data_IF_459341015703
#
_entry.id   IF_459341015703
#
_cell.length_a   1.000
_cell.length_b   1.000
_cell.length_c   1.000
_cell.angle_alpha   90.00
_cell.angle_beta   90.00
_cell.angle_gamma   90.00
#
_symmetry.space_group_name_H-M   'P 1'
#
loop_
_entity.id
_entity.type
_entity.pdbx_description
1 polymer ?
#
# COMPACT_ATOMS: atom_id res chain seq x y z
N UNK A 1 17.51 3.95 26.50
CA UNK A 1 17.37 2.67 26.56
C UNK A 1 17.07 2.59 24.66
N UNK A 2 17.71 1.87 24.14
CA UNK A 2 17.96 1.44 22.88
C UNK A 2 15.71 1.07 22.55
N UNK A 3 15.19 1.10 21.33
CA UNK A 3 13.71 1.03 21.10
C UNK A 3 14.02 -0.40 19.84
N UNK A 4 13.18 -1.09 19.77
CA UNK A 4 12.79 -1.90 18.78
C UNK A 4 11.83 -1.66 18.00
N UNK A 5 11.76 -2.13 16.87
CA UNK A 5 10.85 -1.96 16.08
C UNK A 5 10.81 -3.08 14.76
N UNK A 6 9.53 -3.14 14.87
CA UNK A 6 9.12 -4.42 13.79
C UNK A 6 8.16 -4.13 13.04
N UNK A 7 8.45 -4.95 11.28
CA UNK A 7 7.43 -4.58 10.27
C UNK A 7 7.51 -6.22 9.30
N UNK A 8 6.51 -6.37 9.05
CA UNK A 8 6.28 -7.35 7.85
C UNK A 8 5.97 -7.18 6.56
N UNK A 9 6.14 -8.35 5.80
CA UNK A 9 5.79 -8.02 4.51
C UNK A 9 5.39 -9.36 3.97
N UNK A 10 4.30 -9.76 2.96
CA UNK A 10 4.26 -11.01 2.15
C UNK A 10 4.54 -10.89 0.85
N UNK A 11 4.39 -11.68 0.21
CA UNK A 11 4.55 -11.88 -1.25
C UNK A 11 3.38 -11.99 -1.94
N UNK A 12 3.48 -12.00 -3.53
CA UNK A 12 2.06 -11.79 -3.71
C UNK A 12 1.49 -13.26 -3.87
N UNK A 13 1.72 -13.88 -3.60
CA UNK A 13 1.09 -15.41 -3.82
C UNK A 13 0.29 -15.83 -2.11
N UNK A 14 0.86 -15.06 -0.64
CA UNK A 14 0.14 -14.62 0.49
C UNK A 14 -1.27 -14.51 -0.47
N UNK A 15 -2.12 -15.23 0.57
CA UNK A 15 -3.77 -15.22 -0.12
C UNK A 15 -4.17 -14.14 0.07
N UNK A 16 -4.24 -12.91 1.33
CA UNK A 16 -4.90 -11.88 0.95
C UNK A 16 -3.95 -10.70 0.36
N UNK A 17 -2.87 -11.04 -0.17
CA UNK A 17 -2.18 -10.68 -1.36
C UNK A 17 -2.94 -10.57 -2.39
N UNK A 18 -2.82 -11.99 -2.92
CA UNK A 18 -3.62 -12.62 -4.11
C UNK A 18 -5.00 -12.08 -4.40
N UNK A 19 -5.45 -11.76 -3.08
CA UNK A 19 -7.24 -11.19 -3.52
C UNK A 19 -7.17 -9.34 -3.56
N UNK A 20 -6.06 -8.87 -3.14
CA UNK A 20 -5.46 -7.27 -3.26
C UNK A 20 -5.04 -7.65 -4.71
N UNK A 21 -4.47 -8.29 -5.05
CA UNK A 21 -4.15 -8.28 -6.98
C UNK A 21 -5.34 -8.36 -7.82
N UNK A 22 -6.08 -9.32 -7.49
CA UNK A 22 -7.03 -9.70 -8.25
C UNK A 22 -8.00 -8.30 -8.17
N UNK A 23 -8.47 -7.81 -7.30
CA UNK A 23 -9.28 -6.61 -6.70
C UNK A 23 -8.75 -5.22 -7.86
N UNK A 24 -7.73 -5.05 -7.73
CA UNK A 24 -6.98 -4.38 -8.47
C UNK A 24 -6.61 -4.57 -9.75
N UNK A 25 -6.50 -5.04 -10.63
CA UNK A 25 -6.35 -5.91 -11.32
C UNK A 25 -7.70 -5.52 -12.64
N UNK A 26 -8.91 -5.68 -11.57
CA UNK A 26 -10.18 -5.81 -12.03
C UNK A 26 -10.46 -4.51 -12.40
N UNK A 27 -10.03 -3.28 -11.05
CA UNK A 27 -10.16 -1.72 -10.96
C UNK A 27 -9.03 -1.30 -12.41
N UNK A 28 -7.76 -2.24 -12.79
CA UNK A 28 -7.31 -1.41 -13.74
C UNK A 28 -8.04 -1.51 -15.26
N UNK A 29 -8.50 -3.23 -14.96
CA UNK A 29 -9.20 -3.21 -16.23
C UNK A 29 -10.53 -1.96 -16.84
N UNK A 30 -10.50 -1.72 -15.78
CA UNK A 30 -12.39 -0.79 -15.88
C UNK A 30 -12.27 0.25 -16.55
N UNK A 31 -10.28 0.97 -15.57
CA UNK A 31 -10.23 2.31 -15.98
C UNK A 31 -9.67 2.22 -17.02
N UNK A 32 -8.82 1.69 -17.74
CA UNK A 32 -8.64 1.11 -19.10
C UNK A 32 -9.05 1.33 -20.12
N UNK A 33 -10.66 1.09 -20.09
CA UNK A 33 -11.81 1.21 -21.15
C UNK A 33 -12.66 2.16 -20.86
N UNK A 34 -12.62 2.56 -19.34
CA UNK A 34 -13.40 3.92 -19.21
C UNK A 34 -12.69 4.64 -17.28
N UNK A 35 -12.28 5.43 -18.02
CA UNK A 35 -11.39 6.36 -17.08
C UNK A 35 -12.77 6.73 -15.67
N UNK A 36 -13.64 6.90 -16.19
CA UNK A 36 -14.72 7.45 -15.33
C UNK A 36 -15.65 6.18 -14.34
N UNK A 37 -15.19 4.76 -14.23
CA UNK A 37 -15.15 3.78 -13.92
C UNK A 37 -14.83 3.67 -12.45
N UNK A 38 -16.65 3.61 -11.61
CA UNK A 38 -16.82 3.44 -10.18
C UNK A 38 -16.27 2.04 -9.62
N UNK A 39 -15.62 1.58 -9.05
CA UNK A 39 -15.01 0.59 -8.56
C UNK A 39 -15.12 0.86 -7.04
N UNK A 40 -15.69 -0.71 -6.46
CA UNK A 40 -15.49 -1.17 -5.19
C UNK A 40 -15.17 -2.38 -5.38
N UNK A 41 -14.22 -2.98 -5.17
CA UNK A 41 -14.44 -5.04 -5.63
C UNK A 41 -13.54 -5.25 -4.36
N UNK A 42 -14.19 -6.46 -4.02
CA UNK A 42 -13.69 -7.39 -2.54
C UNK A 42 -13.28 -8.58 -3.36
N UNK A 43 -12.69 -9.09 -2.46
CA UNK A 43 -12.17 -10.21 -2.83
C UNK A 43 -12.02 -11.69 -1.49
N UNK A 44 -12.14 -12.33 -1.51
CA UNK A 44 -12.16 -13.19 -0.74
C UNK A 44 -11.48 -14.67 -1.50
N UNK A 45 -10.40 -15.78 -1.37
CA UNK A 45 -9.83 -16.67 -1.70
C UNK A 45 -9.72 -17.57 -0.93
N UNK A 46 -10.35 -18.63 -1.17
CA UNK A 46 -9.99 -19.40 0.04
C UNK A 46 -9.81 -21.60 -0.84
N UNK A 47 -9.74 -22.46 -0.33
CA UNK A 47 -9.17 -23.68 -0.68
C UNK A 47 -10.36 -24.00 -2.40
N UNK A 48 -9.90 -23.92 -3.37
CA UNK A 48 -10.33 -24.15 -4.94
C UNK A 48 -11.92 -22.86 -4.92
N UNK A 49 -12.03 -21.73 -4.06
CA UNK A 49 -12.84 -20.55 -4.56
C UNK A 49 -12.08 -19.58 -4.20
N UNK A 50 -12.89 -18.56 -5.26
CA UNK A 50 -12.60 -16.91 -5.25
C UNK A 50 -13.65 -16.80 -5.82
N UNK A 51 -14.59 -15.79 -4.85
CA UNK A 51 -15.56 -15.19 -4.54
C UNK A 51 -15.06 -13.47 -4.91
N UNK A 52 -15.70 -12.79 -5.85
CA UNK A 52 -15.35 -11.61 -6.04
C UNK A 52 -16.73 -10.70 -5.91
N UNK A 53 -16.92 -9.41 -5.32
CA UNK A 53 -17.79 -9.07 -4.81
C UNK A 53 -17.75 -7.60 -4.61
N UNK A 54 -19.09 -6.85 -5.07
CA UNK A 54 -18.78 -5.43 -4.55
C UNK A 54 -19.54 -4.86 -6.00
N UNK A 55 -19.26 -3.68 -6.28
CA UNK A 55 -20.40 -2.89 -7.05
C UNK A 55 -19.07 -2.03 -7.84
N UNK A 56 -19.69 -2.44 -9.08
CA UNK A 56 -18.80 -2.00 -10.35
C UNK A 56 -19.78 -1.14 -11.62
N UNK A 57 -19.67 0.37 -11.62
CA UNK A 57 -20.33 0.82 -12.42
C UNK A 57 -19.47 1.48 -13.52
N UNK A 58 -19.54 1.21 -14.43
CA UNK A 58 -18.56 1.39 -15.59
C UNK A 58 -18.77 1.41 -17.32
N UNK A 59 -18.67 1.66 -18.02
CA UNK A 59 -19.32 1.77 -19.42
C UNK A 59 -18.99 0.11 -19.92
N UNK A 60 -18.09 -0.42 -19.63
CA UNK A 60 -16.87 -1.17 -19.90
C UNK A 60 -17.68 -2.45 -18.60
N UNK A 61 -17.80 -3.95 -19.01
CA UNK A 61 -18.05 -5.24 -18.38
C UNK A 61 -16.82 -6.16 -18.14
N UNK A 62 -16.26 -5.76 -17.51
CA UNK A 62 -14.73 -6.58 -17.48
C UNK A 62 -15.40 -8.38 -17.08
N UNK A 63 -14.18 -8.93 -18.20
CA UNK A 63 -14.50 -10.68 -17.86
C UNK A 63 -13.29 -10.87 -16.47
N UNK A 64 -14.61 -11.28 -15.24
CA UNK A 64 -13.46 -11.05 -13.88
C UNK A 64 -13.05 -12.64 -13.74
N UNK A 65 -13.69 -13.37 -14.36
CA UNK A 65 -13.19 -14.90 -14.19
C UNK A 65 -11.57 -14.73 -14.90
N UNK A 66 -12.10 -14.22 -16.08
CA UNK A 66 -10.87 -14.35 -17.14
C UNK A 66 -9.69 -13.62 -16.45
N UNK A 67 -9.79 -12.60 -15.46
CA UNK A 67 -9.10 -11.50 -14.89
C UNK A 67 -8.23 -12.40 -13.29
N UNK A 68 -9.00 -12.98 -12.50
CA UNK A 68 -8.61 -13.82 -11.14
C UNK A 68 -7.95 -15.12 -12.06
N UNK A 69 -8.33 -15.71 -13.09
CA UNK A 69 -7.08 -16.60 -13.82
C UNK A 69 -5.75 -15.82 -14.25
N UNK A 70 -6.16 -14.76 -15.02
CA UNK A 70 -4.61 -13.97 -14.90
C UNK A 70 -3.53 -14.06 -14.07
N UNK A 71 -4.42 -13.48 -12.85
CA UNK A 71 -3.52 -13.34 -11.65
C UNK A 71 -3.15 -14.36 -11.31
N UNK A 72 -3.79 -15.24 -10.89
CA UNK A 72 -3.42 -16.54 -10.60
C UNK A 72 -2.04 -17.50 -11.12
N UNK A 73 -2.26 -17.37 -12.83
CA UNK A 73 -1.04 -17.68 -13.36
C UNK A 73 0.04 -16.64 -13.14
N UNK A 74 -0.22 -15.98 -13.06
CA UNK A 74 0.98 -14.61 -12.97
C UNK A 74 1.99 -14.80 -11.92
N UNK A 75 1.00 -15.47 -10.87
CA UNK A 75 1.55 -15.80 -9.40
C UNK A 75 2.27 -16.85 -9.63
N UNK A 76 1.72 -18.11 -10.26
CA UNK A 76 2.49 -19.32 -10.01
C UNK A 76 1.03 -20.11 -9.41
N UNK A 77 0.02 -19.98 -9.76
CA UNK A 77 -1.00 -21.10 -9.03
C UNK A 77 -1.89 -21.45 -10.70
N UNK A 78 -2.22 -23.09 -10.11
CA UNK A 78 -3.02 -23.23 -11.84
C UNK A 78 -4.42 -22.94 -11.10
N UNK A 79 -5.03 -21.70 -12.08
CA UNK A 79 -6.13 -21.55 -12.21
C UNK A 79 -7.52 -22.78 -12.21
N UNK A 80 -7.27 -23.70 -12.76
CA UNK A 80 -7.73 -24.73 -12.84
C UNK A 80 -8.58 -25.72 -11.56
N UNK A 81 -7.65 -25.45 -10.69
CA UNK A 81 -7.85 -25.57 -9.35
C UNK A 81 -8.67 -24.45 -8.31
N UNK A 82 -9.55 -23.50 -9.09
CA UNK A 82 -10.29 -22.50 -8.54
C UNK A 82 -11.60 -22.34 -9.41
N UNK A 83 -13.03 -22.66 -8.44
CA UNK A 83 -13.84 -22.02 -9.06
C UNK A 83 -13.98 -20.26 -8.78
N UNK A 84 -14.14 -19.56 -9.63
CA UNK A 84 -14.55 -18.32 -9.26
C UNK A 84 -16.00 -18.21 -9.52
N UNK A 85 -16.56 -17.21 -8.05
CA UNK A 85 -17.87 -17.02 -8.32
C UNK A 85 -17.78 -15.35 -8.19
N UNK A 86 -18.77 -14.61 -9.27
CA UNK A 86 -18.54 -12.98 -9.12
C UNK A 86 -20.20 -12.60 -8.76
N UNK A 87 -20.14 -11.49 -8.05
CA UNK A 87 -21.38 -11.06 -7.32
C UNK A 87 -21.13 -9.89 -7.42
N UNK A 88 -21.43 -9.18 -8.44
CA UNK A 88 -20.90 -7.84 -8.86
C UNK A 88 -22.83 -7.00 -9.02
N UNK A 89 -22.77 -6.10 -8.34
CA UNK A 89 -23.83 -5.32 -8.73
C UNK A 89 -23.38 -3.89 -9.17
N UNK A 90 -24.07 -3.10 -9.34
CA UNK A 90 -23.97 -1.79 -9.82
C UNK A 90 -23.86 -0.53 -8.17
N UNK A 91 -23.46 0.58 -8.66
CA UNK A 91 -23.05 1.34 -7.28
C UNK A 91 -24.87 2.24 -7.12
N UNK A 92 -25.24 2.28 -5.65
CA UNK A 92 -26.49 2.83 -5.14
C UNK A 92 -26.56 4.36 -5.81
N UNK A 93 -27.53 4.36 -6.21
CA UNK A 93 -28.02 5.57 -6.88
C UNK A 93 -27.76 6.81 -5.45
N UNK A 94 -27.82 6.62 -4.76
CA UNK A 94 -28.10 7.34 -3.25
C UNK A 94 -26.26 7.64 -3.28
N UNK A 95 -25.55 6.56 -3.58
CA UNK A 95 -24.12 7.20 -3.19
C UNK A 95 -23.68 7.74 -4.30
N UNK A 96 -24.08 7.53 -5.37
CA UNK A 96 -23.59 8.00 -6.76
C UNK A 96 -24.10 9.63 -6.42
N UNK A 97 -25.42 9.90 -5.95
CA UNK A 97 -25.90 11.76 -5.87
C UNK A 97 -24.64 12.06 -4.94
N UNK A 98 -24.67 11.59 -4.18
CA UNK A 98 -23.73 12.30 -3.31
C UNK A 98 -21.95 12.59 -2.98
N UNK A 99 -21.45 11.30 -4.33
CA UNK A 99 -20.57 11.38 -5.01
C UNK A 99 -20.00 12.18 -6.20
N UNK A 100 -20.88 12.55 -6.89
CA UNK A 100 -20.78 13.06 -8.07
C UNK A 100 -21.28 14.43 -8.45
N UNK A 101 -22.13 14.56 -7.07
CA UNK A 101 -22.16 16.42 -6.69
C UNK A 101 -21.82 16.73 -5.39
N UNK A 102 -20.61 17.55 -4.81
CA UNK A 102 -20.66 17.56 -3.90
C UNK A 102 -21.54 18.72 -3.12
N UNK A 103 -22.20 18.65 -1.51
CA UNK A 103 -22.29 19.13 -0.98
C UNK A 103 -22.02 20.65 -1.23
N UNK A 104 -20.53 20.90 -1.19
CA UNK A 104 -20.75 22.56 -1.55
C UNK A 104 -21.57 23.23 -2.81
N UNK A 105 -20.88 22.15 -3.92
CA UNK A 105 -21.75 22.23 -4.89
C UNK A 105 -23.22 22.45 -4.73
N UNK A 106 -24.04 21.46 -4.22
CA UNK A 106 -25.22 21.52 -4.54
C UNK A 106 -25.61 22.73 -3.31
N UNK A 107 -25.26 22.88 -2.47
CA UNK A 107 -25.14 24.20 -1.61
C UNK A 107 -24.97 25.54 -2.11
N UNK A 108 -24.16 25.60 -3.70
CA UNK A 108 -23.67 26.40 -4.33
C UNK A 108 -22.57 27.39 -3.50
N UNK A 109 -21.94 26.67 -2.43
CA UNK A 109 -21.52 27.40 -1.77
C UNK A 109 -20.00 26.88 -2.69
N UNK A 110 -18.67 28.59 -2.19
CA UNK A 110 -17.46 28.51 -3.46
C UNK A 110 -18.02 28.50 -5.11
N UNK A 111 -19.08 28.79 -5.24
CA UNK A 111 -19.85 28.87 -7.18
C UNK A 111 -19.34 27.68 -8.22
N UNK A 112 -19.16 27.98 -9.52
CA UNK A 112 -18.94 26.39 -10.07
C UNK A 112 -17.30 25.92 -9.85
N UNK A 113 -16.70 26.14 -8.84
CA UNK A 113 -15.84 25.78 -9.11
C UNK A 113 -15.10 24.29 -9.35
N UNK A 114 -14.09 24.14 -10.03
CA UNK A 114 -14.17 22.31 -10.83
C UNK A 114 -13.45 21.78 -9.39
N UNK A 115 -13.16 22.11 -8.91
CA UNK A 115 -12.64 21.51 -7.56
C UNK A 115 -13.46 20.74 -6.78
N UNK A 116 -14.36 21.58 -6.68
CA UNK A 116 -15.97 21.29 -5.91
C UNK A 116 -16.80 20.14 -6.53
N UNK A 117 -16.69 19.99 -7.53
CA UNK A 117 -17.50 19.25 -8.53
C UNK A 117 -17.79 17.53 -7.55
N UNK A 118 -16.57 17.21 -7.28
CA UNK A 118 -16.49 15.86 -6.63
C UNK A 118 -16.20 15.80 -5.20
N UNK A 119 -17.87 14.98 -4.21
CA UNK A 119 -18.04 14.91 -3.18
C UNK A 119 -16.68 13.66 -2.99
N UNK A 120 -16.45 13.35 -1.37
CA UNK A 120 -15.93 12.35 -1.18
C UNK A 120 -16.31 10.91 -1.18
N UNK A 121 -16.39 10.18 -1.59
CA UNK A 121 -16.66 8.89 -1.60
C UNK A 121 -16.99 7.68 -0.39
N UNK A 122 -16.54 8.44 0.71
CA UNK A 122 -16.64 8.12 2.00
C UNK A 122 -16.18 8.95 2.81
N UNK A 123 -16.39 8.63 4.21
CA UNK A 123 -15.89 9.30 5.64
C UNK A 123 -14.84 8.60 6.33
N UNK A 124 -13.75 9.37 6.52
CA UNK A 124 -12.92 8.56 7.15
C UNK A 124 -11.44 9.30 7.79
N UNK A 125 -10.35 8.78 7.78
CA UNK A 125 -9.38 9.55 8.19
C UNK A 125 -8.42 8.53 7.30
N UNK A 126 -7.50 9.50 6.86
CA UNK A 126 -6.39 8.75 5.99
C UNK A 126 -4.86 9.38 6.97
N UNK A 127 -4.11 9.01 6.52
CA UNK A 127 -2.34 9.34 7.37
C UNK A 127 -1.33 8.45 6.01
N UNK A 128 -0.57 9.51 5.89
CA UNK A 128 0.74 9.77 5.22
C UNK A 128 1.59 9.57 6.35
N UNK A 129 3.21 9.11 6.22
CA UNK A 129 4.53 9.10 6.85
C UNK A 129 5.61 9.61 6.07
N UNK A 130 6.41 9.95 6.15
CA UNK A 130 7.65 10.07 5.85
C UNK A 130 8.89 10.06 7.13
N UNK A 131 9.72 9.33 6.59
CA UNK A 131 10.79 10.17 7.63
C UNK A 131 12.44 9.74 6.70
N UNK A 132 13.59 10.75 7.05
CA UNK A 132 14.91 10.48 6.55
C UNK A 132 15.33 9.15 6.53
N UNK A 133 15.05 8.19 7.00
CA UNK A 133 15.74 7.01 7.59
C UNK A 133 16.40 5.71 6.28
N UNK A 134 15.78 6.60 5.03
CA UNK A 134 16.15 5.51 3.68
C UNK A 134 15.83 6.50 2.52
N UNK A 135 16.33 6.15 1.47
CA UNK A 135 16.53 7.25 0.26
C UNK A 135 14.79 7.17 -0.23
N UNK A 136 13.51 5.96 0.27
CA UNK A 136 12.53 6.36 -0.36
C UNK A 136 11.64 7.00 0.75
N UNK A 137 12.41 7.52 1.68
CA UNK A 137 11.72 8.33 3.22
C UNK A 137 10.65 7.40 3.78
N UNK A 138 11.21 6.29 3.77
CA UNK A 138 10.43 5.45 4.35
C UNK A 138 10.90 4.51 5.65
N UNK A 139 10.27 3.83 6.51
CA UNK A 139 11.04 3.41 7.98
C UNK A 139 11.57 2.23 7.20
N UNK A 140 12.51 2.01 7.76
CA UNK A 140 13.73 1.00 7.42
C UNK A 140 13.27 -0.50 7.71
N UNK A 141 12.58 -0.61 8.90
CA UNK A 141 12.50 -2.32 8.65
C UNK A 141 10.75 -2.37 7.71
N UNK A 142 10.18 -1.60 7.42
CA UNK A 142 8.99 -1.79 6.45
C UNK A 142 9.85 -2.17 5.02
N UNK A 143 10.53 -0.87 4.55
CA UNK A 143 11.87 -1.70 3.05
C UNK A 143 12.31 -2.37 3.45
N UNK A 144 12.93 -2.87 4.48
CA UNK A 144 13.80 -4.46 4.29
C UNK A 144 12.52 -5.79 4.62
N UNK A 145 11.75 -5.68 4.93
CA UNK A 145 10.86 -6.77 5.07
C UNK A 145 10.42 -6.46 3.75
N UNK A 146 9.97 -5.77 2.62
CA UNK A 146 9.56 -5.43 1.54
C UNK A 146 10.56 -5.96 0.56
N UNK A 147 11.86 -5.91 0.63
CA UNK A 147 12.96 -6.31 0.14
C UNK A 147 13.14 -7.97 0.09
N UNK A 148 12.62 -8.27 1.24
CA UNK A 148 13.14 -10.10 1.50
C UNK A 148 12.11 -10.86 0.91
N UNK A 149 10.68 -9.97 0.97
CA UNK A 149 9.26 -10.71 0.11
C UNK A 149 10.03 -10.12 -1.47
N UNK A 150 10.63 -9.55 -2.02
CA UNK A 150 10.36 -9.55 -3.37
C UNK A 150 11.62 -10.27 -3.85
N UNK A 151 12.96 -10.47 -2.98
CA UNK A 151 14.10 -11.03 -3.46
C UNK A 151 13.22 -12.29 -3.34
N UNK A 152 12.40 -13.14 -2.33
CA UNK A 152 11.76 -14.41 -2.62
C UNK A 152 11.40 -14.54 -3.73
N UNK A 153 10.45 -13.50 -4.00
CA UNK A 153 9.38 -13.54 -5.11
C UNK A 153 10.65 -13.77 -6.56
N UNK A 154 11.47 -13.23 -6.67
CA UNK A 154 12.48 -12.80 -7.45
C UNK A 154 13.14 -14.39 -8.18
N UNK A 155 13.91 -15.04 -6.50
CA UNK A 155 14.46 -15.58 -6.38
C UNK A 155 14.04 -17.25 -7.39
N UNK A 156 12.25 -17.52 -6.80
CA UNK A 156 11.32 -18.24 -7.19
C UNK A 156 10.99 -18.32 -8.77
N UNK A 157 10.66 -17.01 -8.93
CA UNK A 157 10.34 -16.57 -10.80
C UNK A 157 11.09 -16.63 -11.51
N UNK A 158 12.83 -16.26 -10.72
CA UNK A 158 13.59 -16.66 -12.11
C UNK A 158 14.16 -18.10 -12.31
N UNK A 159 14.02 -18.88 -11.07
CA UNK A 159 14.19 -20.52 -11.14
C UNK A 159 15.48 -20.19 -10.17
N UNK A 160 15.89 -19.12 -9.49
CA UNK A 160 17.04 -19.62 -8.94
C UNK A 160 17.38 -20.04 -7.71
N UNK A 161 16.19 -20.70 -6.85
CA UNK A 161 16.26 -21.29 -6.05
C UNK A 161 14.52 -22.27 -6.53
N UNK A 162 15.47 -23.66 -6.91
CA UNK A 162 14.03 -24.51 -7.11
C UNK A 162 13.34 -25.16 -6.08
N UNK A 163 12.33 -25.22 -6.71
CA UNK A 163 11.45 -25.89 -5.50
C UNK A 163 10.50 -24.68 -4.70
N UNK A 164 10.81 -23.74 -4.80
CA UNK A 164 9.85 -22.47 -3.91
C UNK A 164 8.13 -22.46 -4.39
N UNK A 165 7.49 -22.35 -3.67
CA UNK A 165 5.95 -21.92 -3.90
C UNK A 165 5.42 -20.46 -4.01
N UNK A 166 4.66 -20.02 -4.29
CA UNK A 166 4.40 -18.37 -4.49
C UNK A 166 4.22 -18.21 -2.99
N UNK A 167 3.66 -18.84 -1.91
CA UNK A 167 3.55 -18.44 -0.25
C UNK A 167 4.90 -17.71 -0.17
N UNK A 168 4.73 -17.14 0.84
CA UNK A 168 5.81 -16.17 1.66
C UNK A 168 5.74 -14.99 2.41
N UNK A 169 6.74 -15.27 3.61
CA UNK A 169 6.20 -13.84 4.58
C UNK A 169 7.72 -13.40 5.27
N UNK A 170 8.09 -12.39 5.11
CA UNK A 170 9.07 -11.79 6.22
C UNK A 170 8.64 -11.00 7.25
N UNK A 171 9.38 -11.03 8.56
CA UNK A 171 9.74 -9.84 9.83
C UNK A 171 10.90 -9.53 9.96
N UNK A 172 11.08 -8.44 10.05
CA UNK A 172 12.37 -7.57 10.71
C UNK A 172 12.28 -6.99 11.59
N UNK A 173 12.99 -6.89 12.54
CA UNK A 173 12.88 -6.15 13.86
C UNK A 173 14.66 -5.21 13.94
N UNK A 174 14.31 -3.95 13.76
CA UNK A 174 15.57 -3.30 14.09
C UNK A 174 15.79 -2.61 15.51
N UNK A 175 16.68 -2.65 15.52
CA UNK A 175 17.34 -1.57 16.83
C UNK A 175 17.65 -0.21 16.95
N UNK A 176 17.29 0.57 17.60
CA UNK A 176 16.85 2.20 17.36
C UNK A 176 17.80 2.26 18.92
N UNK A 177 18.64 3.61 18.41
CA UNK A 177 18.92 4.52 19.48
C UNK A 177 18.54 5.44 20.09
N UNK A 178 18.71 6.39 21.03
CA UNK A 178 17.88 7.00 21.95
C UNK A 178 17.70 8.16 21.02
N UNK A 179 18.38 8.16 19.77
CA UNK A 179 17.95 9.65 18.64
C UNK A 179 17.08 8.84 17.71
N UNK A 180 16.74 8.14 17.59
CA UNK A 180 15.54 7.35 16.84
C UNK A 180 16.17 7.31 15.72
N UNK A 181 17.58 6.79 15.68
CA UNK A 181 18.26 6.29 14.65
C UNK A 181 18.41 4.63 14.01
N UNK A 182 18.21 3.94 12.93
CA UNK A 182 18.65 2.49 12.98
C UNK A 182 20.16 2.25 13.92
N UNK A 183 20.21 1.01 14.08
CA UNK A 183 21.87 1.12 14.73
C UNK A 183 22.14 -0.79 14.13
N UNK A 184 20.83 -1.16 14.28
CA UNK A 184 21.73 -3.07 14.13
C UNK A 184 20.00 -4.03 13.31
N UNK A 185 20.17 -5.30 12.90
CA UNK A 185 18.92 -6.10 13.01
C UNK A 185 18.74 -7.12 14.15
N UNK A 186 18.09 -6.74 14.98
CA UNK A 186 18.00 -8.05 15.96
C UNK A 186 17.25 -8.90 15.32
N UNK A 187 16.15 -8.93 14.69
CA UNK A 187 15.71 -10.36 14.24
C UNK A 187 15.28 -10.46 13.47
N UNK A 188 15.28 -11.33 11.93
CA UNK A 188 15.03 -11.62 10.85
C UNK A 188 13.70 -13.43 10.65
N UNK A 189 12.98 -12.95 10.41
CA UNK A 189 11.65 -14.26 10.16
C UNK A 189 11.63 -13.90 8.64
N UNK A 190 12.29 -15.09 8.10
CA UNK A 190 11.90 -15.61 6.50
C UNK A 190 11.03 -16.86 6.38
N UNK A 191 9.72 -17.33 5.77
CA UNK A 191 8.29 -18.31 6.28
C UNK A 191 8.64 -18.18 4.53
N UNK A 192 9.03 -19.56 3.55
CA UNK A 192 9.10 -19.42 2.15
C UNK A 192 8.42 -20.89 1.99
N UNK A 193 7.36 -20.88 1.35
CA UNK A 193 6.62 -21.99 0.94
C UNK A 193 7.74 -22.61 -0.12
N UNK A 194 7.42 -23.97 0.36
CA UNK A 194 8.73 -24.84 -0.64
C UNK A 194 7.98 -26.54 -0.68
N UNK A 195 8.38 -27.01 -2.04
CA UNK A 195 7.91 -28.48 -2.43
C UNK A 195 8.19 -29.66 -1.33
N UNK A 196 7.25 -30.85 -1.51
CA UNK A 196 7.31 -31.42 -0.89
C UNK A 196 9.45 -32.42 -0.28
N UNK A 197 9.87 -32.33 -1.62
CA UNK A 197 10.88 -32.81 -1.93
C UNK A 197 12.06 -31.89 -1.92
N UNK A 198 11.85 -30.55 -1.35
CA UNK A 198 12.89 -29.34 -0.90
C UNK A 198 13.45 -29.88 0.34
N UNK A 199 15.17 -29.96 0.05
CA UNK A 199 16.26 -30.55 1.25
C UNK A 199 15.72 -29.27 2.08
N UNK A 200 15.69 -29.13 3.57
CA UNK A 200 15.77 -28.09 4.54
C UNK A 200 16.79 -27.31 4.76
N UNK A 201 17.85 -27.76 4.48
CA UNK A 201 19.42 -27.74 5.05
C UNK A 201 19.99 -27.01 3.64
N UNK A 202 19.35 -27.61 2.53
CA UNK A 202 19.70 -26.88 1.61
C UNK A 202 19.06 -25.55 0.82
N UNK A 203 17.88 -25.65 0.88
CA UNK A 203 16.80 -24.40 1.09
C UNK A 203 17.42 -23.31 1.79
N UNK A 204 17.40 -23.55 3.47
CA UNK A 204 18.45 -22.84 4.50
C UNK A 204 19.25 -22.27 3.81
N UNK A 205 20.16 -22.63 3.11
CA UNK A 205 21.68 -21.99 2.80
C UNK A 205 21.29 -21.38 1.42
N UNK A 206 20.14 -21.71 0.66
CA UNK A 206 19.57 -20.89 -0.29
C UNK A 206 19.26 -19.69 -0.09
N UNK A 207 18.59 -19.40 0.87
CA UNK A 207 17.54 -18.41 1.43
C UNK A 207 18.95 -17.77 1.77
N UNK A 208 19.70 -18.09 2.85
CA UNK A 208 20.60 -16.94 3.22
C UNK A 208 21.69 -16.51 2.03
N UNK A 209 21.83 -17.11 1.41
CA UNK A 209 22.85 -16.50 0.05
C UNK A 209 21.90 -15.80 -0.72
N UNK A 210 21.25 -16.45 -1.31
CA UNK A 210 20.47 -15.56 -2.45
C UNK A 210 18.87 -14.72 -1.99
N UNK A 211 18.55 -14.81 -1.00
CA UNK A 211 17.41 -13.96 -0.64
C UNK A 211 17.69 -13.10 0.49
N UNK A 212 18.37 -13.09 1.97
CA UNK A 212 18.85 -12.62 2.56
C UNK A 212 19.96 -12.12 2.37
N UNK A 213 21.25 -12.39 1.90
CA UNK A 213 22.26 -11.10 1.38
C UNK A 213 22.07 -9.95 0.52
N UNK A 214 21.70 -10.57 -0.79
CA UNK A 214 21.05 -9.22 -1.37
C UNK A 214 20.23 -8.41 -0.95
N UNK A 215 19.01 -9.01 -0.47
CA UNK A 215 18.48 -7.74 0.37
C UNK A 215 18.22 -6.83 1.46
N UNK A 216 19.72 -7.50 2.41
CA UNK A 216 20.06 -6.93 3.52
C UNK A 216 21.62 -5.83 3.14
N UNK A 217 21.98 -6.14 2.27
CA UNK A 217 23.09 -5.02 1.93
C UNK A 217 23.11 -3.48 2.47
N UNK A 218 21.69 -3.19 2.45
CA UNK A 218 22.11 -2.00 3.18
C UNK A 218 22.07 -1.50 4.41
N UNK A 219 21.53 -3.05 4.98
CA UNK A 219 22.40 -3.41 6.82
C UNK A 219 22.11 -4.84 7.00
N UNK A 220 23.43 -5.15 6.43
CA UNK A 220 24.27 -6.67 6.97
C UNK A 220 23.66 -7.21 8.31
N UNK A 221 22.92 -8.13 8.71
CA UNK A 221 23.09 -9.14 9.94
C UNK A 221 24.60 -8.98 10.38
N UNK A 222 24.56 -8.92 11.88
CA UNK A 222 25.64 -8.84 12.88
C UNK A 222 25.69 -10.44 13.22
N UNK A 223 26.85 -10.71 14.09
CA UNK A 223 26.95 -11.65 15.14
C UNK A 223 25.79 -12.07 16.14
N UNK A 224 25.08 -11.01 16.79
CA UNK A 224 24.01 -11.30 17.59
C UNK A 224 22.63 -11.30 16.79
N UNK A 225 22.91 -10.71 15.73
CA UNK A 225 21.53 -10.95 14.46
C UNK A 225 20.48 -12.52 15.02
N UNK A 226 19.26 -12.38 15.41
CA UNK A 226 18.85 -13.79 15.24
C UNK A 226 17.89 -13.81 13.91
N UNK A 227 18.40 -15.36 13.02
CA UNK A 227 17.77 -15.65 11.57
C UNK A 227 16.89 -16.86 11.57
N UNK A 228 16.00 -16.55 11.61
CA UNK A 228 14.69 -17.33 11.28
C UNK A 228 14.08 -18.10 10.36
N UNK A 229 14.57 -18.94 9.73
CA UNK A 229 14.20 -19.64 8.42
C UNK A 229 13.35 -20.90 8.34
N UNK A 230 11.97 -20.51 7.80
CA UNK A 230 11.06 -21.29 8.25
C UNK A 230 10.71 -22.13 9.93
N UNK A 231 10.77 -21.30 10.51
CA UNK A 231 11.02 -21.42 12.09
C UNK A 231 10.02 -22.58 12.94
N UNK A 232 8.76 -22.44 12.00
CA UNK A 232 7.47 -23.59 11.69
C UNK A 232 7.89 -25.01 11.02
N UNK A 233 9.16 -25.34 10.88
CA UNK A 233 9.77 -26.34 9.66
C UNK A 233 9.21 -26.28 8.43
N UNK A 234 8.08 -26.95 7.99
CA UNK A 234 7.69 -27.52 6.58
C UNK A 234 6.88 -26.83 6.87
N UNK A 235 6.67 -26.05 5.67
CA UNK A 235 5.70 -25.42 4.73
C UNK A 235 5.56 -25.37 3.37
N UNK A 236 4.98 -26.97 3.19
CA UNK A 236 4.81 -27.02 2.07
C UNK A 236 2.95 -26.21 1.59
N UNK A 237 2.35 -26.57 2.26
CA UNK A 237 0.85 -26.09 2.16
C UNK A 237 0.59 -25.00 2.53
N UNK A 238 0.14 -23.99 1.25
CA UNK A 238 0.37 -22.18 1.96
C UNK A 238 -0.75 -21.85 0.81
N UNK A 239 -1.00 -20.26 0.56
CA UNK A 239 -1.79 -19.80 -0.04
C UNK A 239 -3.23 -20.19 0.66
N UNK A 240 -4.14 -19.87 -0.62
CA UNK A 240 -5.15 -19.74 -0.36
C UNK A 240 -6.09 -21.29 0.39
N UNK A 241 -4.85 -22.56 -0.08
CA UNK A 241 -5.61 -23.78 0.56
C UNK A 241 -5.08 -23.95 1.93
N UNK A 242 -4.62 -23.17 2.34
CA UNK A 242 -3.59 -23.40 4.06
C UNK A 242 -4.45 -22.22 4.73
N UNK A 243 -4.93 -21.49 4.13
CA UNK A 243 -5.52 -20.23 4.78
C UNK A 243 -5.98 -19.29 3.90
N UNK A 244 -7.32 -18.60 4.69
CA UNK A 244 -8.57 -17.96 3.80
C UNK A 244 -8.09 -16.29 3.77
N UNK A 245 -7.60 -16.02 2.48
CA UNK A 245 -7.60 -14.50 1.88
C UNK A 245 -8.84 -13.87 2.28
N UNK A 246 -8.61 -12.34 2.41
CA UNK A 246 -9.71 -11.13 1.72
C UNK A 246 -8.94 -10.00 1.07
N UNK A 247 -9.10 -8.89 0.50
CA UNK A 247 -8.86 -7.82 -0.10
C UNK A 247 -8.76 -6.83 1.16
N UNK A 248 -8.25 -6.09 1.41
CA UNK A 248 -8.04 -4.97 2.44
C UNK A 248 -7.21 -5.59 4.23
N UNK A 249 -6.88 -6.98 4.09
CA UNK A 249 -6.24 -7.68 5.78
C UNK A 249 -4.98 -7.06 5.73
N UNK A 250 -4.28 -6.64 4.99
CA UNK A 250 -2.72 -6.51 4.73
C UNK A 250 -2.58 -4.74 5.17
N UNK A 251 -3.31 -3.84 5.77
CA UNK A 251 -3.20 -2.85 5.74
C UNK A 251 -1.73 -2.32 6.04
N UNK A 252 -0.69 -2.41 7.45
CA UNK A 252 0.67 -2.62 7.31
C UNK A 252 1.13 -2.45 6.72
N UNK A 253 1.35 -3.82 6.20
CA UNK A 253 2.55 -4.30 4.95
C UNK A 253 2.47 -3.30 3.70
N UNK A 254 1.13 -2.76 3.75
CA UNK A 254 0.64 -1.54 2.49
C UNK A 254 0.73 -0.34 2.73
N UNK A 255 1.19 -0.19 4.14
CA UNK A 255 1.39 1.51 4.50
C UNK A 255 3.03 1.61 4.98
N UNK A 256 2.93 1.71 6.54
CA UNK A 256 3.95 1.92 6.90
C UNK A 256 4.94 1.48 8.22
N UNK A 257 3.89 0.13 8.16
CA UNK A 257 4.49 -0.43 9.63
C UNK A 257 3.89 -0.26 10.50
N UNK A 258 4.63 -0.20 11.99
CA UNK A 258 4.04 0.33 13.18
C UNK A 258 4.63 1.67 13.50
N UNK A 259 4.99 2.28 12.51
CA UNK A 259 5.41 3.86 12.52
C UNK A 259 4.37 4.78 12.34
N UNK A 260 3.12 4.86 11.76
CA UNK A 260 2.27 5.54 12.12
C UNK A 260 1.01 4.51 12.24
N UNK A 261 -0.02 5.25 12.17
CA UNK A 261 -1.33 4.60 12.53
C UNK A 261 -2.03 4.69 11.24
N UNK A 262 -2.88 3.74 11.02
CA UNK A 262 -3.99 3.42 10.27
C UNK A 262 -5.34 3.92 10.16
N UNK A 263 -5.65 5.12 9.08
CA UNK A 263 -7.24 5.12 9.73
C UNK A 263 -8.58 4.07 8.97
N UNK A 264 -7.71 2.73 8.66
CA UNK A 264 -8.64 1.53 8.67
C UNK A 264 -9.01 1.40 7.17
N UNK A 265 -9.03 2.19 6.45
CA UNK A 265 -9.46 1.69 5.15
C UNK A 265 -8.31 1.32 4.23
N UNK A 266 -9.21 -0.07 3.66
CA UNK A 266 -8.74 -0.36 2.18
C UNK A 266 -8.16 0.09 1.02
N UNK A 267 -7.01 -0.42 0.20
CA UNK A 267 -6.75 0.73 -1.06
C UNK A 267 -7.21 0.02 -2.12
N UNK A 268 -6.70 -1.17 -2.01
CA UNK A 268 -7.08 -2.19 -3.50
C UNK A 268 -8.32 -2.62 -3.36
N UNK A 269 -9.06 -2.35 -4.95
CA UNK A 269 -9.94 -2.62 -5.41
C UNK A 269 -11.02 -1.41 -5.11
N UNK A 270 -10.53 -0.39 -5.13
CA UNK A 270 -11.46 1.20 -4.83
C UNK A 270 -10.56 2.11 -5.83
N UNK A 271 -11.98 2.48 -6.77
CA UNK A 271 -11.35 3.72 -7.38
C UNK A 271 -11.04 4.97 -7.12
N UNK A 272 -10.26 5.82 -7.58
CA UNK A 272 -9.56 7.06 -7.10
C UNK A 272 -10.95 7.93 -6.58
N UNK A 273 -12.24 8.09 -6.69
CA UNK A 273 -13.18 8.63 -5.61
C UNK A 273 -13.25 8.51 -4.58
N UNK A 274 -13.04 7.42 -3.96
CA UNK A 274 -12.87 6.62 -2.61
C UNK A 274 -11.42 7.47 -1.84
N UNK A 275 -11.89 8.28 -1.34
CA UNK A 275 -10.76 8.82 -0.30
C UNK A 275 -9.75 7.92 0.67
N UNK A 276 -10.28 7.05 0.90
CA UNK A 276 -9.39 5.91 1.66
C UNK A 276 -7.83 5.66 0.97
N UNK A 277 -8.26 5.18 -0.50
CA UNK A 277 -6.74 5.25 -0.82
C UNK A 277 -6.32 6.67 -1.82
N UNK A 278 -7.17 8.10 -2.30
CA UNK A 278 -6.54 8.63 -2.85
C UNK A 278 -6.29 9.64 -1.76
N UNK A 279 -6.82 9.52 -0.85
CA UNK A 279 -6.36 10.83 0.42
C UNK A 279 -5.21 9.83 1.31
N UNK A 280 -4.96 8.63 0.88
CA UNK A 280 -3.77 8.09 1.86
C UNK A 280 -2.49 8.62 1.27
N UNK A 281 -2.80 8.41 -0.43
CA UNK A 281 -1.88 8.65 -1.42
C UNK A 281 -1.41 9.68 -1.07
N UNK A 282 -2.61 11.06 -1.21
CA UNK A 282 -1.90 12.71 -1.25
C UNK A 282 -1.39 12.66 0.34
N UNK A 283 -2.00 12.09 1.46
CA UNK A 283 -1.16 12.49 2.69
C UNK A 283 0.32 12.04 2.62
N UNK A 284 0.94 10.91 1.91
CA UNK A 284 2.06 10.24 1.46
C UNK A 284 2.15 11.12 0.76
N UNK A 285 2.06 11.96 -0.51
CA UNK A 285 2.63 12.85 -0.85
C UNK A 285 2.94 14.46 -0.27
N UNK A 286 1.76 15.24 0.44
CA UNK A 286 2.17 15.93 1.07
C UNK A 286 3.63 15.50 2.26
N UNK A 287 3.47 14.41 3.09
CA UNK A 287 4.46 14.03 4.24
C UNK A 287 6.06 14.05 3.50
N UNK A 288 6.09 13.64 2.14
CA UNK A 288 6.98 13.02 1.70
C UNK A 288 7.93 14.42 0.95
N UNK A 289 7.12 15.50 0.71
CA UNK A 289 7.52 16.76 0.80
C UNK A 289 7.54 17.71 1.43
N UNK A 290 7.26 17.42 2.83
CA UNK A 290 7.82 18.10 3.83
C UNK A 290 9.41 17.28 4.18
N UNK A 291 9.73 16.13 4.48
CA UNK A 291 10.84 15.57 4.56
C UNK A 291 11.74 16.31 3.44
N UNK A 292 11.49 16.17 2.53
CA UNK A 292 11.94 16.27 0.70
C UNK A 292 12.40 17.90 1.22
N UNK A 293 11.70 18.89 1.46
CA UNK A 293 11.71 20.47 1.63
C UNK A 293 12.96 20.55 3.06
N UNK A 294 13.30 19.81 4.07
CA UNK A 294 14.04 19.54 5.01
C UNK A 294 13.44 20.39 6.19
N UNK A 295 12.08 20.83 5.93
CA UNK A 295 11.22 21.15 7.34
C UNK A 295 11.17 20.18 8.34
N UNK A 296 11.63 19.12 8.52
CA UNK A 296 10.69 17.95 9.47
C UNK A 296 12.17 16.94 8.46
N UNK A 297 12.62 16.13 9.76
CA UNK A 297 13.48 14.26 9.62
C UNK A 297 12.30 13.64 9.32
N UNK A 298 11.11 13.41 9.85
CA UNK A 298 9.56 12.69 9.66
C UNK A 298 8.16 13.92 10.25
N UNK A 299 7.37 12.66 9.43
CA UNK A 299 6.37 13.58 9.82
C UNK A 299 5.30 12.61 9.40
N UNK A 300 3.67 13.00 10.08
CA UNK A 300 2.29 12.61 9.54
C UNK A 300 1.67 13.34 9.35
N UNK A 301 0.98 12.88 8.19
CA UNK A 301 -0.31 13.96 7.89
C UNK A 301 -1.51 13.38 7.91
N UNK A 302 -2.20 13.80 8.55
CA UNK A 302 -3.77 13.47 8.68
C UNK A 302 -4.70 14.10 7.87
N UNK A 303 -5.17 13.58 6.84
CA UNK A 303 -6.32 14.09 5.95
C UNK A 303 -7.65 13.59 6.59
N UNK A 304 -8.70 14.36 6.85
CA UNK A 304 -10.34 13.54 7.41
C UNK A 304 -11.34 14.30 6.38
N UNK A 305 -11.83 13.59 5.76
CA UNK A 305 -12.89 13.66 5.47
C UNK A 305 -15.05 13.14 5.61
N UNK A 306 -15.65 14.04 5.05
CA UNK A 306 -16.94 13.50 5.60
C UNK A 306 -17.39 12.96 3.95
N UNK A 307 -18.17 12.12 3.96
CA UNK A 307 -18.85 11.48 2.48
C UNK A 307 -19.81 12.81 1.76
N UNK A 308 -19.65 12.81 0.94
CA UNK A 308 -20.04 13.89 -0.56
C UNK A 308 -20.06 15.29 0.28
N UNK A 309 -18.49 15.42 0.74
CA UNK A 309 -17.58 16.53 1.21
C UNK A 309 -16.42 16.88 0.02
N UNK A 310 -16.64 18.08 -0.49
CA UNK A 310 -15.00 18.18 -1.40
C UNK A 310 -14.05 18.64 -0.40
N UNK A 311 -14.61 19.04 0.74
CA UNK A 311 -12.78 19.80 0.95
C UNK A 311 -12.99 18.41 2.08
N UNK A 312 -11.55 18.47 2.53
CA UNK A 312 -10.82 17.75 3.93
C UNK A 312 -11.67 18.87 5.19
N UNK A 313 -12.12 17.83 6.03
CA UNK A 313 -13.30 18.45 7.59
C UNK A 313 -11.56 18.72 8.33
N UNK A 314 -10.79 18.14 8.83
CA UNK A 314 -9.33 18.02 8.94
C UNK A 314 -8.51 18.28 8.17
N UNK A 315 -6.99 19.01 8.30
CA UNK A 315 -5.60 18.70 7.68
C UNK A 315 -4.65 18.81 8.97
N UNK A 316 -3.94 17.63 9.56
CA UNK A 316 -3.03 17.97 10.50
C UNK A 316 -2.01 17.31 10.16
N UNK A 317 -0.95 18.49 10.23
CA UNK A 317 0.85 17.69 10.60
C UNK A 317 1.07 17.68 11.98
N UNK A 318 1.73 16.55 11.94
CA UNK A 318 2.69 16.02 12.98
C UNK A 318 4.11 15.79 12.99
N UNK A 319 5.10 16.76 13.41
CA UNK A 319 7.08 16.12 13.30
C UNK A 319 7.40 15.39 14.02
N UNK A 320 6.95 15.19 15.27
CA UNK A 320 7.40 14.26 16.13
C UNK A 320 7.93 15.19 16.55
N UNK A 321 8.35 16.36 16.70
CA UNK A 321 9.20 17.59 17.43
C UNK A 321 10.34 17.96 16.75
N UNK A 322 10.19 17.08 15.31
CA UNK A 322 11.65 17.03 14.61
C UNK A 322 11.16 18.33 13.46
N UNK A 323 10.44 19.17 13.77
CA UNK A 323 10.20 20.74 12.56
C UNK A 323 11.68 21.44 12.90
N UNK A 324 11.85 22.26 11.97
CA UNK A 324 13.05 22.91 11.91
C UNK A 324 12.84 24.55 11.65
N UNK A 325 12.00 24.32 11.07
CA UNK A 325 11.70 26.04 10.90
C UNK A 325 10.33 26.84 11.79
N UNK A 326 9.15 25.94 11.74
CA UNK A 326 8.15 26.76 12.16
C UNK A 326 7.30 25.63 13.01
N UNK A 327 6.25 25.66 13.92
CA UNK A 327 5.34 24.76 14.43
C UNK A 327 4.81 23.78 13.50
N UNK A 328 3.83 22.83 13.89
CA UNK A 328 3.39 22.01 13.18
C UNK A 328 1.98 22.25 12.36
N UNK A 329 1.12 23.26 13.28
CA UNK A 329 -0.01 24.15 13.01
C UNK A 329 0.55 25.34 11.65
N UNK A 330 1.87 25.83 11.63
CA UNK A 330 2.46 26.51 10.38
C UNK A 330 2.32 25.53 8.96
N UNK A 331 3.24 24.45 9.66
CA UNK A 331 3.38 23.61 8.36
C UNK A 331 1.74 22.67 7.65
N UNK A 332 0.67 22.96 8.55
CA UNK A 332 -0.77 22.27 8.02
C UNK A 332 -1.48 23.68 7.02
N UNK A 333 -0.71 24.58 7.66
CA UNK A 333 -1.42 25.69 6.90
C UNK A 333 -0.48 26.07 5.24
N UNK A 334 0.54 25.47 5.71
CA UNK A 334 1.28 25.68 4.31
C UNK A 334 0.80 24.35 3.36
N UNK A 335 0.37 23.43 3.91
CA UNK A 335 0.17 22.42 3.00
C UNK A 335 -1.37 22.62 2.72
N UNK A 336 -2.21 23.37 2.60
CA UNK A 336 -3.20 23.79 2.47
C UNK A 336 -3.03 24.85 1.18
N UNK A 337 -2.24 25.62 1.52
CA UNK A 337 -1.69 26.50 0.10
C UNK A 337 -1.46 25.87 -0.23
N UNK A 338 -0.45 25.06 -0.84
CA UNK A 338 0.42 24.37 -1.31
C UNK A 338 -0.30 23.29 -2.26
N UNK A 339 -0.87 21.90 -1.51
CA UNK A 339 -2.03 20.97 -2.08
C UNK A 339 -3.81 21.43 -2.23
N UNK A 340 -3.65 21.10 -3.27
CA UNK A 340 -5.34 20.44 -3.58
C UNK A 340 -5.70 19.54 -2.81
N UNK A 341 -6.47 19.69 -1.71
CA UNK A 341 -6.86 18.66 -1.24
C UNK A 341 -8.72 18.04 -1.30
N UNK A 342 -9.41 18.35 -2.22
CA UNK A 342 -10.35 17.89 -3.04
C UNK A 342 -10.11 16.82 -3.71
N UNK A 343 -11.22 15.50 -3.62
CA UNK A 343 -10.93 14.45 -4.06
C UNK A 343 -10.64 14.40 -5.84
N UNK A 344 -10.91 15.72 -6.33
CA UNK A 344 -11.18 16.21 -8.17
C UNK A 344 -9.60 16.63 -8.04
N UNK A 345 -9.55 17.31 -6.96
CA UNK A 345 -7.77 17.78 -7.27
C UNK A 345 -6.58 16.90 -6.84
N UNK A 346 -7.07 15.77 -6.18
CA UNK A 346 -5.90 14.71 -5.52
C UNK A 346 -6.04 14.02 -6.72
N UNK A 347 -7.30 13.38 -7.20
CA UNK A 347 -7.07 12.57 -8.74
C UNK A 347 -6.18 13.40 -9.83
N UNK A 348 -6.48 14.40 -10.34
CA UNK A 348 -5.67 15.36 -11.47
C UNK A 348 -4.06 15.47 -10.90
N UNK A 349 -3.75 16.12 -9.39
CA UNK A 349 -2.30 15.97 -9.03
C UNK A 349 -1.32 15.03 -9.22
N UNK A 350 -1.88 13.92 -8.85
CA UNK A 350 -1.24 12.41 -8.45
C UNK A 350 -2.06 11.34 -9.80
N UNK A 351 -2.67 12.31 -10.51
CA UNK A 351 -2.75 11.17 -12.00
C UNK A 351 -3.54 9.66 -12.26
N UNK A 352 -4.47 9.69 -10.97
CA UNK A 352 -5.29 8.50 -10.74
C UNK A 352 -5.90 7.70 -11.24
N UNK A 353 -6.48 8.28 -12.42
CA UNK A 353 -7.25 7.92 -13.75
C UNK A 353 -6.57 7.02 -14.35
N UNK A 354 -5.26 7.68 -14.14
CA UNK A 354 -4.06 6.20 -15.47
C UNK A 354 -4.23 4.77 -14.16
N UNK A 355 -4.31 3.74 -15.33
CA UNK A 355 -4.34 2.37 -14.46
C UNK A 355 -2.75 1.85 -14.20
N UNK A 356 -2.50 1.65 -12.95
CA UNK A 356 -1.28 1.18 -12.35
C UNK A 356 -1.51 0.25 -11.34
N UNK A 357 -2.67 0.13 -10.87
CA UNK A 357 -3.03 0.07 -9.19
C UNK A 357 -3.02 -1.53 -9.06
N UNK A 358 -2.73 -2.46 -10.24
CA UNK A 358 -2.02 -3.61 -9.50
C UNK A 358 -0.57 -3.96 -9.44
N UNK A 359 0.41 -2.94 -9.68
CA UNK A 359 1.65 -2.76 -9.61
C UNK A 359 1.15 -2.41 -7.69
N UNK A 360 0.69 -2.07 -7.12
CA UNK A 360 0.63 -1.40 -5.42
C UNK A 360 0.05 -2.35 -4.94
N UNK A 361 -0.58 -3.16 -5.02
CA UNK A 361 -1.12 -4.52 -4.42
C UNK A 361 -0.24 -5.33 -3.82
N UNK A 362 0.88 -5.34 -3.88
CA UNK A 362 1.99 -6.26 -3.70
C UNK A 362 3.59 -5.39 -2.79
N UNK A 363 4.11 -5.71 -2.12
CA UNK A 363 4.99 -5.23 -1.46
C UNK A 363 5.71 -4.00 -1.34
N UNK A 364 3.81 -3.10 -0.72
CA UNK A 364 3.81 -1.49 -0.06
C UNK A 364 2.97 -1.09 -1.15
N UNK A 365 2.31 0.05 -0.90
CA UNK A 365 1.70 1.18 -2.19
C UNK A 365 2.86 2.74 -1.98
N UNK A 366 3.97 2.38 -1.03
CA UNK A 366 4.31 3.64 -0.76
C UNK A 366 5.98 3.45 -1.16
N UNK A 367 6.88 4.28 -1.06
CA UNK A 367 8.24 3.93 -1.47
C UNK A 367 8.88 3.38 -2.74
N UNK A 368 7.98 3.57 -3.69
CA UNK A 368 8.44 3.42 -5.39
C UNK A 368 8.27 4.36 -5.72
N UNK A 369 9.38 5.08 -6.76
CA UNK A 369 9.53 5.72 -7.07
C UNK A 369 8.77 6.17 -8.80
N UNK A 370 8.15 5.40 -9.07
CA UNK A 370 7.67 5.48 -10.50
C UNK A 370 5.79 5.79 -10.29
N UNK A 371 5.42 5.79 -8.84
CA UNK A 371 4.00 6.30 -8.61
C UNK A 371 4.07 7.99 -8.93
N UNK A 372 3.49 8.51 -8.75
CA UNK A 372 3.09 10.07 -8.45
C UNK A 372 2.95 10.73 -7.47
N UNK A 373 2.44 9.77 -6.05
CA UNK A 373 2.73 10.49 -5.09
C UNK A 373 3.38 9.98 -4.33
N UNK A 374 4.77 9.30 -4.81
CA UNK A 374 6.56 9.47 -4.57
C UNK A 374 7.27 10.49 -5.27
N UNK A 375 6.70 11.65 -5.89
CA UNK A 375 7.33 12.71 -6.13
C UNK A 375 7.53 13.52 -5.04
N UNK A 376 8.56 14.46 -5.30
CA UNK A 376 9.41 15.94 -4.41
C UNK A 376 9.34 17.26 -4.96
N UNK A 377 8.40 17.25 -5.49
CA UNK A 377 8.45 18.36 -6.94
C UNK A 377 7.68 19.48 -6.27
N UNK A 378 7.00 19.64 -5.36
CA UNK A 378 6.14 20.00 -4.27
C UNK A 378 7.55 21.14 -3.34
N UNK A 379 8.46 20.36 -2.41
CA UNK A 379 9.15 20.74 -1.94
C UNK A 379 9.71 22.43 -1.61
N UNK A 380 9.82 22.72 -2.82
CA UNK A 380 10.78 24.19 -3.02
C UNK A 380 9.31 25.10 -2.57
N UNK A 381 8.34 25.00 -3.31
CA UNK A 381 7.40 25.58 -2.76
C UNK A 381 6.58 25.78 -1.68
N UNK A 382 6.73 24.35 -0.82
CA UNK A 382 6.73 24.32 0.57
C UNK A 382 7.41 25.39 1.52
N UNK A 383 8.79 25.30 0.98
CA UNK A 383 10.02 25.93 1.76
C UNK A 383 9.62 27.60 1.49
N UNK A 384 9.08 27.70 0.40
CA UNK A 384 8.76 29.48 0.35
C UNK A 384 7.31 29.73 1.23
N UNK A 385 6.45 28.51 1.37
CA UNK A 385 5.04 29.27 2.17
C UNK A 385 5.49 28.78 3.66
N UNK A 386 6.54 28.44 4.17
CA UNK A 386 6.85 28.90 5.53
C UNK A 386 7.46 29.70 6.10
N UNK A 387 8.38 30.43 4.78
CA UNK A 387 9.19 32.00 5.14
C UNK A 387 8.11 33.05 5.41
#
# INVERSE_FOLDING_TARGET
>A
MNQFYTAESVTEGHPDKLCDLIADSVLDECLSHDALSRVACEVLATKGQIIVAGEITSLFEPDITQIAHSVLRKVGYDPARFAVQCLIHKQSLDIAAGVDCSLERRRKLGGNHPALQLGAGDQGVMVGYACSETPQMMPLPIVLAHRLTGALTFARKSGMIQGLHPDGKAQVTVEYDEDGKPLRLDTIVLSAQHSLKKNSDELYWELTDKVLTPALQAMPPDEDTKILLNPSGRFVLGGSEADTGLTGRKLMVDSYGVFAPHGGGAFSGKDPTKVDRSGAYMARYIAKNLVAAGLCAKCQVTLAYAIGKAEPVMVEVDTFGTGTVCADDCLAEAVKLVFGLTPAEIISQLDLLTPRYTQTAAYGHFGKPEFPWERTNQAKILQAAVI
#
